data_IF_455213534681
#
_entry.id   IF_455213534681
#
_cell.length_a   1.000
_cell.length_b   1.000
_cell.length_c   1.000
_cell.angle_alpha   90.00
_cell.angle_beta   90.00
_cell.angle_gamma   90.00
#
_symmetry.space_group_name_H-M   'P 1'
#
loop_
_entity.id
_entity.type
_entity.pdbx_description
1 polymer ?
#
# COMPACT_ATOMS: atom_id res chain seq x y z
N UNK A 1 27.50 59.53 -32.83
CA UNK A 1 27.35 57.79 -32.68
C UNK A 1 27.95 57.25 -32.65
N UNK A 2 27.91 56.10 -31.91
CA UNK A 2 29.44 54.47 -32.02
C UNK A 2 28.57 53.51 -32.37
N UNK A 3 29.18 52.45 -33.05
CA UNK A 3 28.35 51.45 -33.24
C UNK A 3 28.69 50.46 -32.24
N UNK A 4 26.97 49.38 -32.41
CA UNK A 4 27.36 48.07 -31.84
C UNK A 4 28.59 47.52 -31.43
N UNK A 5 28.74 47.17 -30.33
CA UNK A 5 29.35 45.69 -29.49
C UNK A 5 28.97 45.23 -29.12
N UNK A 6 27.81 43.57 -29.32
CA UNK A 6 26.99 43.11 -28.70
C UNK A 6 28.06 41.61 -28.63
N UNK A 7 28.72 41.13 -27.69
CA UNK A 7 29.47 39.51 -27.88
C UNK A 7 28.63 38.72 -26.77
N UNK A 8 27.77 37.70 -26.72
CA UNK A 8 28.18 36.72 -26.45
C UNK A 8 28.17 35.79 -27.62
N UNK A 9 29.47 34.39 -27.85
CA UNK A 9 29.49 33.56 -28.72
C UNK A 9 29.00 32.33 -28.27
N UNK A 10 28.83 31.68 -29.03
CA UNK A 10 28.51 30.46 -29.46
C UNK A 10 27.91 30.15 -28.15
N UNK A 11 26.28 29.11 -27.97
CA UNK A 11 26.14 27.71 -29.49
C UNK A 11 25.78 26.79 -28.36
N UNK A 12 24.73 25.93 -29.19
CA UNK A 12 24.38 24.61 -29.04
C UNK A 12 23.14 24.51 -27.33
N UNK A 13 22.00 24.20 -28.48
CA UNK A 13 21.20 23.60 -27.94
C UNK A 13 21.57 22.20 -26.19
N UNK A 14 20.53 22.37 -25.76
CA UNK A 14 20.25 21.41 -24.76
C UNK A 14 18.86 22.02 -24.04
N UNK A 15 17.82 21.79 -24.87
CA UNK A 15 16.39 20.52 -24.63
C UNK A 15 17.26 19.71 -23.25
N UNK A 16 16.77 20.88 -21.96
CA UNK A 16 17.06 20.03 -20.74
C UNK A 16 15.61 20.40 -20.14
N UNK A 17 14.29 19.57 -20.62
CA UNK A 17 12.76 19.70 -19.87
C UNK A 17 13.13 18.75 -18.63
N UNK A 18 12.65 20.13 -17.34
CA UNK A 18 12.35 18.48 -16.47
C UNK A 18 12.95 17.50 -16.35
N UNK A 19 14.00 17.26 -15.42
CA UNK A 19 14.30 16.30 -13.92
C UNK A 19 15.55 17.07 -13.19
N UNK A 20 15.05 17.39 -12.22
CA UNK A 20 14.80 16.89 -11.23
C UNK A 20 13.20 17.31 -9.97
N UNK A 21 12.44 16.92 -9.91
CA UNK A 21 11.86 16.63 -9.17
C UNK A 21 12.28 15.57 -7.77
N UNK A 22 13.26 16.06 -6.97
CA UNK A 22 14.32 15.78 -6.25
C UNK A 22 13.94 14.71 -5.15
N UNK A 23 13.15 12.78 -6.14
CA UNK A 23 12.83 11.73 -5.65
C UNK A 23 13.18 11.62 -4.12
N UNK A 24 13.13 12.46 -2.65
CA UNK A 24 13.26 11.60 -1.57
C UNK A 24 11.84 10.65 -1.84
N UNK A 25 11.81 10.23 -2.42
CA UNK A 25 10.66 9.23 -2.34
C UNK A 25 11.92 7.35 -1.93
N UNK A 26 11.41 7.85 -0.72
CA UNK A 26 11.53 7.30 0.43
C UNK A 26 10.21 6.38 -0.18
N UNK A 27 10.46 4.82 -0.76
CA UNK A 27 9.81 4.04 -1.46
C UNK A 27 8.65 3.76 -0.25
N UNK A 28 7.36 4.36 0.15
CA UNK A 28 6.68 3.98 1.59
C UNK A 28 6.48 2.46 1.22
N UNK A 29 6.89 1.92 2.69
CA UNK A 29 7.38 0.60 2.59
C UNK A 29 6.21 0.03 1.98
N UNK A 30 4.74 0.13 2.70
CA UNK A 30 3.58 -0.11 2.42
C UNK A 30 3.14 -0.22 0.72
N UNK A 31 3.30 0.93 0.29
CA UNK A 31 3.44 0.97 -1.63
C UNK A 31 3.97 -0.54 -2.07
N UNK A 32 5.43 -0.47 -2.13
CA UNK A 32 6.34 -1.90 -2.37
C UNK A 32 5.75 -3.25 -1.87
N UNK A 33 5.09 -3.44 -0.56
CA UNK A 33 4.28 -4.37 -0.24
C UNK A 33 3.26 -4.46 -1.74
N UNK A 34 2.29 -3.96 -1.72
CA UNK A 34 1.01 -3.91 -2.48
C UNK A 34 1.76 -4.23 -3.97
N UNK A 35 2.31 -3.32 -4.00
CA UNK A 35 3.09 -3.20 -5.50
C UNK A 35 3.60 -5.04 -5.86
N UNK A 36 4.18 -5.77 -4.74
CA UNK A 36 5.00 -6.89 -4.94
C UNK A 36 3.95 -7.88 -4.83
N UNK A 37 2.69 -7.34 -5.10
CA UNK A 37 1.33 -8.41 -4.98
C UNK A 37 1.48 -9.40 -3.45
N UNK A 38 1.94 -9.15 -1.87
CA UNK A 38 1.64 -9.32 -0.64
C UNK A 38 0.54 -9.75 -0.68
N UNK A 39 -0.93 -8.62 -1.03
CA UNK A 39 -1.79 -8.62 -0.61
C UNK A 39 -2.49 -9.91 -0.60
N UNK A 40 -2.44 -10.75 -1.97
CA UNK A 40 -3.15 -12.58 -1.92
C UNK A 40 -2.49 -13.08 -0.69
N UNK A 41 -1.11 -13.46 -0.39
CA UNK A 41 -0.68 -14.15 0.33
C UNK A 41 -0.77 -13.70 1.40
N UNK A 42 -1.04 -12.52 2.18
CA UNK A 42 -1.99 -12.27 3.32
C UNK A 42 -3.18 -12.87 3.41
N UNK A 43 -4.27 -12.54 2.65
CA UNK A 43 -5.54 -12.58 2.13
C UNK A 43 -5.33 -14.88 2.54
N UNK A 44 -4.29 -15.13 1.99
CA UNK A 44 -4.01 -16.88 2.19
C UNK A 44 -3.83 -16.86 3.23
N UNK A 45 -2.81 -16.10 4.23
CA UNK A 45 -2.85 -16.66 5.40
C UNK A 45 -3.94 -16.14 6.28
N UNK A 46 -5.17 -15.91 6.57
CA UNK A 46 -6.59 -15.45 7.06
C UNK A 46 -6.89 -16.97 7.13
N UNK A 47 -6.67 -17.96 6.36
CA UNK A 47 -7.10 -19.22 5.95
C UNK A 47 -6.19 -20.34 6.83
N UNK A 48 -5.29 -19.78 7.07
CA UNK A 48 -4.52 -21.04 8.33
C UNK A 48 -5.06 -21.40 9.70
N UNK A 49 -4.91 -22.59 9.59
CA UNK A 49 -5.94 -22.88 11.07
C UNK A 49 -4.73 -22.36 12.50
N UNK A 50 -3.67 -21.78 12.28
CA UNK A 50 -3.16 -20.87 13.42
C UNK A 50 -3.61 -19.69 13.70
N UNK A 51 -4.08 -19.50 14.66
CA UNK A 51 -4.54 -17.77 15.34
C UNK A 51 -3.60 -16.65 15.06
N UNK A 52 -1.75 -17.02 15.31
CA UNK A 52 -0.74 -16.28 15.32
C UNK A 52 -0.70 -15.72 13.58
N UNK A 53 -0.97 -17.03 12.67
CA UNK A 53 -0.51 -16.54 11.13
C UNK A 53 -2.40 -15.67 11.04
N UNK A 54 -3.41 -15.85 11.45
CA UNK A 54 -4.66 -15.00 11.09
C UNK A 54 -4.09 -13.61 11.69
N UNK A 55 -3.32 -13.97 12.73
CA UNK A 55 -3.17 -11.97 13.28
C UNK A 55 -2.37 -11.54 12.48
N UNK A 56 -1.30 -11.80 12.32
CA UNK A 56 -0.21 -11.78 11.60
C UNK A 56 -0.68 -10.63 10.44
N UNK A 57 -1.57 -11.84 9.88
CA UNK A 57 -2.25 -11.19 8.28
C UNK A 57 -3.36 -9.94 8.42
N UNK A 58 -4.20 -10.33 9.26
CA UNK A 58 -5.58 -9.57 9.36
C UNK A 58 -4.47 -7.93 10.50
N UNK A 59 -3.47 -8.03 10.90
CA UNK A 59 -2.46 -6.94 11.33
C UNK A 59 -1.93 -6.22 9.80
N UNK A 60 -1.17 -6.86 9.19
CA UNK A 60 -0.82 -6.42 7.46
C UNK A 60 -1.78 -5.60 6.87
N UNK A 61 -3.29 -6.43 6.70
CA UNK A 61 -3.61 -5.51 6.14
C UNK A 61 -4.26 -4.45 6.59
N UNK A 62 -4.37 -4.35 7.87
CA UNK A 62 -5.17 -3.18 8.99
C UNK A 62 -4.25 -2.30 7.99
N UNK A 63 -2.89 -2.27 8.58
CA UNK A 63 -2.07 -1.53 8.40
C UNK A 63 -2.22 -1.56 6.38
N UNK A 64 -2.12 -2.07 5.78
CA UNK A 64 -2.12 -1.83 4.45
C UNK A 64 -3.36 -1.08 3.92
N UNK A 65 -4.36 -0.98 4.10
CA UNK A 65 -6.23 -0.50 4.61
C UNK A 65 -5.91 0.62 4.84
N UNK A 66 -4.54 1.06 5.83
CA UNK A 66 -4.47 2.58 6.15
C UNK A 66 -4.40 3.78 4.97
N UNK A 67 -3.61 3.55 3.98
CA UNK A 67 -3.58 3.85 2.78
C UNK A 67 -4.66 3.35 1.66
N UNK A 68 -4.80 4.31 0.55
CA UNK A 68 -5.78 4.12 -0.17
C UNK A 68 -5.65 2.65 -1.20
N UNK A 69 -4.55 2.80 -1.60
CA UNK A 69 -3.64 2.04 -2.83
C UNK A 69 -3.74 0.40 -2.12
N UNK A 70 -3.96 0.63 -0.81
CA UNK A 70 -4.09 -0.44 0.24
C UNK A 70 -5.31 -1.52 0.22
N UNK A 71 -5.99 -0.26 0.56
CA UNK A 71 -7.55 -0.63 0.66
C UNK A 71 -7.80 -1.37 -0.55
N UNK A 72 -7.88 -0.19 -1.75
CA UNK A 72 -8.12 -0.89 -3.36
C UNK A 72 -7.97 -2.47 -3.51
N UNK A 73 -6.16 -2.66 -3.15
CA UNK A 73 -5.21 -3.61 -3.87
C UNK A 73 -6.04 -4.92 -2.85
N UNK A 74 -6.63 -4.59 -1.50
CA UNK A 74 -7.68 -5.75 -0.44
C UNK A 74 -9.07 -5.66 -1.45
N UNK A 75 -9.54 -4.64 -1.63
CA UNK A 75 -10.89 -4.64 -2.49
C UNK A 75 -10.98 -5.23 -3.68
N UNK A 76 -9.97 -5.21 -4.50
CA UNK A 76 -9.53 -6.41 -6.10
C UNK A 76 -8.89 -7.39 -5.50
N UNK A 77 -8.56 -7.64 -4.64
CA UNK A 77 -8.14 -9.42 -4.30
C UNK A 77 -9.04 -9.93 -3.00
N UNK A 78 -10.54 -9.94 -3.65
CA UNK A 78 -11.44 -10.67 -2.99
C UNK A 78 -11.29 -10.39 -1.25
N UNK A 79 -10.66 -9.35 -0.88
CA UNK A 79 -10.30 -9.16 0.51
C UNK A 79 -11.41 -9.34 1.51
N UNK A 80 -11.57 -8.48 1.18
CA UNK A 80 -13.25 -7.70 1.69
C UNK A 80 -14.09 -8.68 2.25
N UNK A 81 -14.39 -10.12 1.44
CA UNK A 81 -14.90 -11.21 1.78
C UNK A 81 -14.31 -12.38 2.75
N UNK A 82 -12.83 -12.02 2.04
CA UNK A 82 -11.78 -12.94 3.46
C UNK A 82 -11.94 -12.27 4.89
N UNK A 83 -11.59 -10.64 4.50
CA UNK A 83 -11.65 -10.54 5.99
C UNK A 83 -13.16 -10.73 6.74
N UNK A 84 -14.34 -10.74 6.20
CA UNK A 84 -15.86 -11.21 7.08
C UNK A 84 -16.11 -12.49 6.96
N UNK A 85 -15.20 -13.65 6.64
CA UNK A 85 -15.44 -14.83 7.08
C UNK A 85 -14.65 -14.65 8.30
N UNK A 86 -13.55 -14.33 8.38
CA UNK A 86 -12.64 -14.24 9.77
C UNK A 86 -13.32 -13.37 10.61
N UNK A 87 -14.26 -12.40 10.56
CA UNK A 87 -15.06 -12.03 11.60
C UNK A 87 -15.92 -12.98 12.15
N UNK A 88 -16.56 -13.40 11.20
CA UNK A 88 -17.63 -14.43 11.59
C UNK A 88 -17.13 -15.57 12.70
N UNK A 89 -15.89 -16.01 12.37
CA UNK A 89 -15.03 -17.06 13.27
C UNK A 89 -14.23 -16.15 14.29
N UNK A 90 -14.50 -15.04 14.49
CA UNK A 90 -13.69 -14.19 15.17
C UNK A 90 -15.43 -14.69 16.44
N UNK A 91 -16.60 -13.97 15.94
CA UNK A 91 -17.90 -13.56 16.44
C UNK A 91 -17.99 -15.05 17.12
N UNK A 92 -17.71 -16.28 16.70
CA UNK A 92 -18.20 -17.81 17.11
C UNK A 92 -17.02 -18.03 18.06
N UNK A 93 -15.93 -16.99 18.72
CA UNK A 93 -15.32 -17.39 19.71
C UNK A 93 -14.59 -18.16 19.24
N UNK A 94 -13.85 -18.82 17.99
CA UNK A 94 -13.26 -19.27 17.14
C UNK A 94 -11.35 -18.44 17.29
N UNK A 95 -11.32 -17.51 17.36
CA UNK A 95 -10.42 -16.10 17.52
C UNK A 95 -10.14 -15.71 18.72
N UNK A 96 -8.99 -15.46 19.52
CA UNK A 96 -8.50 -14.46 20.19
C UNK A 96 -8.89 -13.07 19.88
N UNK A 97 -9.62 -12.15 21.23
CA UNK A 97 -9.57 -10.34 20.84
C UNK A 97 -9.22 -9.97 20.00
N UNK A 98 -7.37 -10.00 20.47
CA UNK A 98 -6.75 -9.08 19.54
C UNK A 98 -6.61 -9.61 18.33
N UNK A 99 -7.20 -10.38 17.66
CA UNK A 99 -7.30 -10.67 15.94
C UNK A 99 -8.48 -10.59 16.05
N UNK A 100 -9.68 -10.28 16.73
CA UNK A 100 -11.04 -10.12 16.43
C UNK A 100 -10.89 -8.94 15.86
N UNK A 101 -10.19 -8.03 16.60
CA UNK A 101 -10.23 -6.20 17.05
C UNK A 101 -9.33 -6.36 15.48
N UNK A 102 -8.22 -6.76 15.26
CA UNK A 102 -7.23 -6.71 13.87
C UNK A 102 -8.45 -6.98 12.63
N UNK A 103 -8.77 -8.09 12.45
CA UNK A 103 -9.69 -8.18 11.56
C UNK A 103 -10.53 -7.33 11.10
N UNK A 104 -11.59 -6.97 12.41
CA UNK A 104 -12.45 -6.31 12.22
C UNK A 104 -12.36 -4.72 11.83
N UNK A 105 -11.41 -3.81 12.35
CA UNK A 105 -10.28 -3.04 11.98
C UNK A 105 -10.50 -3.39 10.50
N UNK A 106 -9.53 -4.24 10.08
CA UNK A 106 -9.06 -4.31 8.44
C UNK A 106 -10.40 -4.10 7.86
N UNK A 107 -11.55 -4.93 7.82
CA UNK A 107 -12.73 -4.98 7.42
C UNK A 107 -13.37 -3.61 6.93
N UNK A 108 -13.62 -2.28 8.62
CA UNK A 108 -14.05 -1.72 7.93
C UNK A 108 -13.48 -0.62 7.35
N UNK A 109 -12.27 -0.46 7.38
CA UNK A 109 -11.33 0.54 6.71
C UNK A 109 -11.30 -0.24 5.24
N UNK A 110 -12.21 -1.43 4.91
CA UNK A 110 -12.04 -1.88 3.07
C UNK A 110 -12.76 -1.94 2.67
N UNK A 111 -14.37 -1.37 3.67
CA UNK A 111 -15.53 -1.17 2.80
C UNK A 111 -15.72 0.27 2.90
#
# INVERSE_FOLDING_TARGET
MQQSQQHPVRGSSAMGQANSADASMVPKPRLVIINKGAVVPLLQMLGSPQERVIYEAAFALESLACIEEGATAVKRADGARQLNEVVKRAKKGELSERTQKAAYAAYVKVM
#
